data_IF_670330465960
#
_entry.id   IF_670330465960
#
_cell.length_a   1.000
_cell.length_b   1.000
_cell.length_c   1.000
_cell.angle_alpha   90.00
_cell.angle_beta   90.00
_cell.angle_gamma   90.00
#
_symmetry.space_group_name_H-M   'P 1'
#
loop_
_entity.id
_entity.type
_entity.pdbx_description
1 polymer ?
#
# COMPACT_ATOMS: atom_id res chain seq x y z
N UNK A 1 19.30 1.28 22.45
CA UNK A 1 18.08 1.45 22.76
C UNK A 1 17.36 0.72 21.60
N UNK A 2 17.55 0.04 20.55
CA UNK A 2 17.22 -0.99 19.34
C UNK A 2 16.86 -2.25 19.85
N UNK A 3 17.74 -2.67 20.55
CA UNK A 3 17.63 -4.50 20.89
C UNK A 3 16.34 -4.16 22.15
N UNK A 4 16.02 -3.60 23.16
CA UNK A 4 15.01 -3.53 23.77
C UNK A 4 13.74 -3.77 22.96
N UNK A 5 13.68 -2.53 21.99
CA UNK A 5 12.54 -2.62 21.30
C UNK A 5 12.16 -3.65 20.48
N UNK A 6 13.23 -4.36 19.87
CA UNK A 6 13.08 -6.10 19.57
C UNK A 6 12.55 -6.82 20.23
N UNK A 7 13.49 -7.04 21.87
CA UNK A 7 12.49 -8.24 23.00
C UNK A 7 11.40 -7.89 22.83
N UNK A 8 10.91 -6.26 23.23
CA UNK A 8 9.65 -6.42 23.66
C UNK A 8 8.51 -6.44 22.62
N UNK A 9 8.96 -6.68 20.97
CA UNK A 9 7.99 -7.10 20.06
C UNK A 9 8.08 -8.51 19.73
N UNK A 10 9.21 -9.48 20.39
CA UNK A 10 9.36 -10.28 20.00
C UNK A 10 8.22 -11.54 21.36
N UNK A 11 8.01 -10.11 22.52
CA UNK A 11 7.43 -10.80 23.59
C UNK A 11 5.61 -10.95 23.43
N UNK A 12 5.58 -9.49 22.68
CA UNK A 12 4.22 -8.97 22.39
C UNK A 12 3.81 -10.06 21.25
N UNK A 13 4.77 -10.61 20.52
CA UNK A 13 4.22 -11.55 19.22
C UNK A 13 4.18 -12.61 19.68
N UNK A 14 4.83 -13.27 20.76
CA UNK A 14 5.03 -14.74 20.99
C UNK A 14 3.54 -15.03 21.88
N UNK A 15 2.87 -13.60 22.85
CA UNK A 15 1.81 -13.43 23.46
C UNK A 15 0.62 -13.73 22.45
N UNK A 16 0.95 -12.87 20.89
CA UNK A 16 -0.50 -12.93 20.88
C UNK A 16 -0.58 -14.44 19.67
N UNK A 17 0.35 -14.85 19.56
CA UNK A 17 0.40 -16.76 18.93
C UNK A 17 -0.19 -17.25 20.04
N UNK A 18 0.18 -16.93 21.44
CA UNK A 18 -0.27 -17.73 22.87
C UNK A 18 -1.86 -17.63 22.64
N UNK A 19 -2.36 -16.53 22.28
CA UNK A 19 -3.70 -15.79 22.48
C UNK A 19 -4.31 -16.56 20.97
N UNK A 20 -4.44 -17.03 20.21
CA UNK A 20 -4.95 -17.92 19.15
C UNK A 20 -4.53 -18.95 19.01
N UNK A 21 -3.86 -19.65 20.34
CA UNK A 21 -3.24 -21.12 19.66
C UNK A 21 -2.61 -21.41 18.60
N UNK A 22 -1.69 -20.58 18.13
CA UNK A 22 -0.19 -20.88 17.20
C UNK A 22 0.98 -20.67 17.00
N UNK A 23 1.57 -21.10 16.15
CA UNK A 23 3.30 -20.60 16.07
C UNK A 23 3.58 -20.24 15.05
N UNK A 24 4.68 -19.98 15.28
CA UNK A 24 5.19 -18.72 14.43
C UNK A 24 6.82 -20.14 13.57
N UNK A 25 6.18 -20.89 12.67
CA UNK A 25 7.37 -21.91 12.12
C UNK A 25 7.88 -21.53 10.76
N UNK A 26 8.85 -22.19 10.58
CA UNK A 26 9.72 -22.31 9.40
C UNK A 26 9.60 -23.23 8.58
N UNK A 27 9.28 -23.72 7.10
CA UNK A 27 9.23 -25.39 6.82
C UNK A 27 10.39 -24.75 5.64
N UNK A 28 11.30 -25.81 5.58
CA UNK A 28 12.37 -25.56 4.84
C UNK A 28 12.25 -27.33 3.84
N UNK A 29 13.04 -26.91 2.65
CA UNK A 29 13.18 -28.33 1.99
C UNK A 29 14.45 -28.01 1.13
N UNK A 30 15.14 -29.34 1.05
CA UNK A 30 16.26 -29.38 0.03
C UNK A 30 16.17 -29.38 -1.17
N UNK A 31 16.60 -28.58 -2.42
CA UNK A 31 16.22 -27.72 -3.77
C UNK A 31 17.24 -28.94 -4.40
N UNK A 32 17.34 -29.92 -5.23
CA UNK A 32 18.67 -30.75 -5.42
C UNK A 32 18.98 -29.89 -6.84
N UNK A 33 20.10 -30.06 -7.40
CA UNK A 33 21.18 -29.74 -8.24
C UNK A 33 20.99 -29.81 -9.65
N UNK A 34 20.07 -30.75 -9.93
CA UNK A 34 19.41 -31.57 -11.07
C UNK A 34 17.98 -31.13 -10.90
N UNK A 35 17.46 -31.41 -12.38
CA UNK A 35 16.29 -31.54 -12.62
C UNK A 35 15.22 -31.89 -11.86
N UNK A 36 14.37 -30.82 -11.86
CA UNK A 36 13.46 -30.30 -10.24
C UNK A 36 12.61 -31.47 -10.21
N UNK A 37 12.85 -32.74 -9.73
CA UNK A 37 11.96 -34.01 -9.19
C UNK A 37 10.86 -33.47 -8.85
N UNK A 38 9.50 -33.11 -8.98
CA UNK A 38 8.41 -32.79 -8.30
C UNK A 38 8.56 -33.37 -6.98
N UNK A 39 8.26 -33.17 -5.48
CA UNK A 39 7.99 -33.64 -4.58
C UNK A 39 6.51 -34.22 -4.50
N UNK A 40 6.13 -35.46 -5.22
CA UNK A 40 5.20 -35.83 -4.94
C UNK A 40 4.58 -36.13 -3.78
N UNK A 41 3.56 -35.28 -3.14
CA UNK A 41 2.95 -35.20 -1.77
C UNK A 41 1.75 -36.23 -2.28
N UNK A 42 1.35 -37.52 -1.03
CA UNK A 42 0.40 -38.28 -1.23
C UNK A 42 -1.42 -37.23 -1.15
N UNK A 43 -2.16 -37.76 -2.27
CA UNK A 43 -3.51 -37.05 -2.01
C UNK A 43 -4.04 -36.51 -0.60
N UNK A 44 -3.99 -37.52 0.26
CA UNK A 44 -4.46 -37.37 2.05
C UNK A 44 -3.81 -36.36 2.68
N UNK A 45 -2.58 -36.38 2.06
CA UNK A 45 -1.21 -35.84 3.33
C UNK A 45 -1.69 -34.13 2.52
N UNK A 46 -1.57 -34.07 1.36
CA UNK A 46 -1.82 -32.49 0.52
C UNK A 46 -2.09 -31.48 1.08
N UNK A 47 -3.63 -31.89 1.35
CA UNK A 47 -3.77 -30.71 2.52
C UNK A 47 -3.48 -30.01 3.62
N UNK A 48 -2.53 -30.65 4.18
CA UNK A 48 -1.76 -30.56 5.59
C UNK A 48 -0.92 -29.15 4.77
N UNK A 49 0.04 -29.63 3.58
CA UNK A 49 0.94 -28.52 3.02
C UNK A 49 -0.03 -27.61 2.50
N UNK A 50 -1.08 -27.73 1.82
CA UNK A 50 -2.05 -26.55 1.27
C UNK A 50 -2.46 -25.39 2.36
N UNK A 51 -2.75 -25.67 3.36
CA UNK A 51 -3.12 -25.14 4.58
C UNK A 51 -2.06 -24.67 5.47
N UNK A 52 -0.74 -25.07 5.46
CA UNK A 52 0.70 -24.45 6.06
C UNK A 52 0.75 -23.24 4.90
N UNK A 53 0.87 -23.77 4.08
CA UNK A 53 1.48 -22.81 2.50
C UNK A 53 0.02 -21.52 2.68
N UNK A 54 -1.18 -21.82 2.96
CA UNK A 54 -2.16 -20.35 2.51
C UNK A 54 -1.76 -19.60 3.84
N UNK A 55 -1.06 -20.39 4.90
CA UNK A 55 -0.93 -19.31 6.03
C UNK A 55 0.34 -18.71 5.91
N UNK A 56 1.32 -19.02 5.22
CA UNK A 56 2.43 -18.20 4.75
C UNK A 56 2.79 -16.69 5.21
N UNK A 57 3.38 -15.89 5.43
CA UNK A 57 3.90 -14.80 5.10
C UNK A 57 4.77 -14.14 4.07
N UNK A 58 5.58 -15.23 4.20
CA UNK A 58 7.18 -14.93 3.22
C UNK A 58 7.92 -16.41 3.37
N UNK A 59 8.20 -16.24 1.81
CA UNK A 59 9.39 -17.04 1.43
C UNK A 59 10.25 -17.35 1.75
N UNK A 60 11.29 -18.10 2.06
CA UNK A 60 12.63 -18.05 2.29
C UNK A 60 13.40 -17.73 1.22
N UNK A 61 13.76 -16.85 0.91
CA UNK A 61 14.19 -15.78 -0.05
C UNK A 61 15.79 -15.81 0.09
N UNK A 62 16.67 -16.76 -0.40
CA UNK A 62 17.91 -17.08 0.12
C UNK A 62 18.78 -17.71 -1.55
N UNK A 63 18.31 -16.44 -2.62
CA UNK A 63 19.26 -16.35 -3.71
C UNK A 63 18.21 -15.11 -4.69
N UNK A 64 19.61 -13.92 -5.54
CA UNK A 64 19.00 -13.23 -6.66
C UNK A 64 18.43 -14.11 -8.18
N UNK A 65 18.12 -15.40 -7.39
CA UNK A 65 17.77 -16.35 -8.78
C UNK A 65 16.38 -16.77 -8.42
N UNK A 66 15.68 -16.13 -7.39
CA UNK A 66 14.11 -16.38 -6.83
C UNK A 66 13.40 -14.66 -6.55
N UNK A 67 14.29 -14.27 -6.47
CA UNK A 67 13.51 -12.69 -6.67
C UNK A 67 13.01 -12.69 -7.62
N UNK A 68 11.73 -12.06 -7.97
CA UNK A 68 11.01 -11.88 -8.97
C UNK A 68 11.58 -10.72 -10.08
N UNK A 69 11.45 -11.70 -11.30
CA UNK A 69 12.27 -10.69 -12.23
C UNK A 69 11.51 -9.58 -12.06
N UNK A 70 11.69 -8.82 -11.88
CA UNK A 70 11.06 -6.96 -11.80
C UNK A 70 12.00 -6.08 -11.01
N UNK A 71 13.18 -5.28 -12.13
CA UNK A 71 13.37 -4.96 -13.07
C UNK A 71 14.83 -5.41 -14.25
N UNK A 72 14.52 -5.98 -15.14
CA UNK A 72 15.36 -5.75 -15.98
C UNK A 72 14.75 -4.72 -17.12
N UNK A 73 15.90 -4.02 -16.99
CA UNK A 73 15.22 -2.64 -17.94
C UNK A 73 14.62 -1.25 -17.33
N UNK A 74 15.94 -0.51 -16.96
CA UNK A 74 15.68 0.90 -17.09
C UNK A 74 17.28 1.43 -16.95
N UNK A 75 18.19 0.61 -17.65
CA UNK A 75 19.78 0.77 -17.63
C UNK A 75 19.49 2.47 -19.24
N UNK A 76 18.22 2.44 -19.39
CA UNK A 76 18.67 3.65 -20.43
C UNK A 76 17.96 4.87 -19.96
N UNK A 77 18.18 5.12 -18.52
CA UNK A 77 17.31 6.25 -18.01
C UNK A 77 19.13 7.44 -18.32
N UNK A 78 18.68 8.45 -19.23
CA UNK A 78 19.80 9.30 -19.83
C UNK A 78 20.23 10.62 -18.42
N UNK A 79 20.82 9.85 -17.54
CA UNK A 79 21.58 11.03 -16.69
C UNK A 79 21.40 12.61 -16.92
N UNK A 80 20.10 13.33 -16.57
CA UNK A 80 20.32 15.24 -17.02
C UNK A 80 21.46 15.53 -16.35
N UNK A 81 21.77 16.13 -16.85
CA UNK A 81 23.27 17.65 -16.32
C UNK A 81 22.65 17.77 -14.64
N UNK A 82 23.11 17.47 -13.51
CA UNK A 82 23.30 17.67 -12.24
C UNK A 82 23.05 16.63 -11.35
N UNK A 83 22.26 15.54 -11.97
CA UNK A 83 22.50 14.05 -10.98
C UNK A 83 23.22 13.39 -10.49
N UNK A 84 23.75 13.53 -8.98
CA UNK A 84 24.29 13.28 -8.33
C UNK A 84 24.19 11.39 -8.42
N UNK A 85 25.97 10.37 -9.69
CA UNK A 85 25.32 9.21 -9.70
C UNK A 85 25.41 8.38 -8.22
N UNK A 86 24.32 7.51 -8.45
CA UNK A 86 24.43 6.21 -7.35
C UNK A 86 25.66 5.96 -7.71
N UNK A 87 26.36 5.69 -6.31
CA UNK A 87 27.65 4.66 -6.55
C UNK A 87 27.39 3.38 -7.05
N UNK A 88 28.17 2.73 -7.63
CA UNK A 88 28.70 1.99 -8.68
C UNK A 88 28.55 0.79 -7.16
N UNK A 89 27.56 -0.58 -6.88
CA UNK A 89 27.60 -1.50 -6.13
C UNK A 89 29.44 -2.15 -5.86
N UNK A 90 30.03 -2.03 -4.86
CA UNK A 90 31.08 -2.66 -4.80
C UNK A 90 31.05 -3.85 -5.51
N UNK A 91 32.26 -4.52 -6.17
CA UNK A 91 32.30 -5.15 -6.93
C UNK A 91 32.47 -6.83 -5.85
N UNK A 92 31.40 -7.70 -6.46
CA UNK A 92 31.31 -9.36 -5.80
C UNK A 92 32.36 -9.98 -5.78
N UNK A 93 33.64 -9.54 -5.91
CA UNK A 93 34.88 -10.42 -5.46
C UNK A 93 34.71 -11.53 -4.35
N UNK A 94 34.22 -11.28 -3.42
CA UNK A 94 34.25 -12.62 -2.46
C UNK A 94 33.59 -13.54 -2.86
N UNK A 95 33.95 -14.54 -3.02
CA UNK A 95 33.31 -15.84 -3.20
C UNK A 95 31.88 -16.46 -2.20
N UNK A 96 30.84 -15.09 -2.71
CA UNK A 96 29.99 -15.91 -1.45
C UNK A 96 29.89 -17.69 -1.05
N UNK A 97 29.51 -18.13 -0.06
CA UNK A 97 29.50 -19.47 0.02
C UNK A 97 28.65 -19.94 -1.25
N UNK A 98 28.74 -21.20 -1.74
CA UNK A 98 27.91 -21.20 -2.73
C UNK A 98 26.64 -21.92 -2.08
N UNK A 99 25.31 -21.18 -2.22
CA UNK A 99 24.25 -21.18 -1.83
C UNK A 99 23.71 -22.29 -1.60
N UNK A 100 23.32 -22.90 -0.19
CA UNK A 100 23.05 -24.17 -0.14
C UNK A 100 21.58 -23.65 -0.56
N UNK A 101 21.35 -24.73 -1.17
CA UNK A 101 19.93 -24.29 -2.30
C UNK A 101 18.81 -24.92 -1.18
N UNK A 102 18.07 -24.15 -0.52
CA UNK A 102 17.24 -24.41 0.51
C UNK A 102 15.94 -23.72 0.09
N UNK A 103 15.02 -24.36 0.07
CA UNK A 103 13.62 -23.68 -0.57
C UNK A 103 12.87 -23.91 0.74
N UNK A 104 11.41 -22.61 1.20
CA UNK A 104 10.68 -22.53 2.44
C UNK A 104 9.92 -21.68 2.37
N UNK A 105 9.01 -21.59 3.44
CA UNK A 105 8.46 -20.26 3.79
C UNK A 105 8.26 -20.54 4.87
N UNK A 106 8.43 -19.12 5.61
CA UNK A 106 7.78 -18.76 7.17
C UNK A 106 5.96 -18.81 7.34
N UNK A 107 5.64 -19.81 8.11
CA UNK A 107 4.05 -19.29 8.54
C UNK A 107 3.57 -19.23 9.84
N UNK A 108 2.58 -18.93 10.07
CA UNK A 108 1.73 -18.83 11.08
C UNK A 108 0.73 -20.13 11.10
N UNK A 109 0.86 -21.21 12.01
CA UNK A 109 0.40 -22.52 12.05
C UNK A 109 -0.17 -22.42 13.01
N UNK A 110 -1.87 -23.37 13.10
CA UNK A 110 -1.94 -23.77 14.64
C UNK A 110 -1.18 -24.86 14.93
N UNK A 111 -1.47 -25.07 16.28
CA UNK A 111 -0.28 -26.23 17.11
C UNK A 111 -0.69 -27.38 16.73
N UNK A 112 -2.32 -27.97 16.01
CA UNK A 112 -2.39 -28.85 15.72
C UNK A 112 -1.79 -29.10 13.92
N UNK A 113 -1.74 -28.20 13.38
CA UNK A 113 -1.25 -28.21 12.25
C UNK A 113 0.50 -28.64 12.24
N UNK A 114 1.19 -27.47 13.25
CA UNK A 114 2.64 -27.82 13.52
C UNK A 114 2.98 -29.40 13.74
N UNK A 115 2.02 -30.10 14.95
CA UNK A 115 2.48 -31.56 14.85
C UNK A 115 2.41 -32.15 13.61
N UNK A 116 0.93 -32.34 12.75
CA UNK A 116 1.03 -32.66 11.64
C UNK A 116 2.25 -32.66 10.37
N UNK A 117 2.53 -31.34 10.28
CA UNK A 117 3.58 -30.94 9.99
C UNK A 117 4.92 -31.86 10.01
N UNK A 118 5.32 -31.59 11.56
CA UNK A 118 6.29 -32.17 12.46
C UNK A 118 6.93 -33.99 11.97
N UNK A 119 5.39 -34.62 11.92
CA UNK A 119 5.38 -35.68 12.10
C UNK A 119 5.38 -36.26 10.22
N UNK A 120 5.33 -34.85 9.28
CA UNK A 120 6.03 -35.68 7.83
C UNK A 120 6.97 -35.28 7.76
N UNK A 121 7.89 -34.16 7.98
CA UNK A 121 8.85 -34.32 7.65
C UNK A 121 9.90 -34.94 7.84
N UNK A 122 10.04 -36.53 8.43
CA UNK A 122 11.09 -37.45 7.69
C UNK A 122 10.88 -38.20 6.37
N UNK A 123 9.28 -38.14 6.34
CA UNK A 123 9.11 -38.64 5.04
C UNK A 123 9.02 -38.04 3.50
N UNK A 124 8.95 -36.19 3.86
CA UNK A 124 8.92 -35.47 2.68
C UNK A 124 10.61 -34.81 2.69
N UNK A 125 11.28 -35.33 3.46
CA UNK A 125 12.51 -34.61 3.42
C UNK A 125 12.62 -32.77 3.67
N UNK A 126 11.51 -32.66 4.42
CA UNK A 126 11.25 -31.49 5.02
C UNK A 126 11.88 -31.19 6.37
N UNK A 127 12.32 -30.20 6.92
CA UNK A 127 12.44 -29.90 8.29
C UNK A 127 11.37 -28.79 8.68
N UNK A 128 11.38 -28.96 9.79
CA UNK A 128 10.13 -27.82 10.30
C UNK A 128 10.76 -27.14 11.50
N UNK A 129 10.74 -25.90 11.52
CA UNK A 129 11.30 -25.17 13.05
C UNK A 129 10.29 -24.41 13.44
N UNK A 130 10.38 -23.85 14.64
CA UNK A 130 9.79 -23.15 15.47
C UNK A 130 11.26 -21.70 15.36
N UNK A 131 10.61 -21.29 14.89
CA UNK A 131 10.89 -19.40 15.03
C UNK A 131 10.50 -18.76 15.85
N UNK A 132 8.73 -18.48 16.53
CA UNK A 132 9.19 -17.87 17.17
C UNK A 132 7.92 -18.92 18.67
N UNK A 133 8.13 -19.46 19.64
CA UNK A 133 7.24 -19.97 20.57
C UNK A 133 5.92 -19.32 21.39
N UNK A 134 4.89 -19.46 21.17
CA UNK A 134 3.90 -19.53 21.70
C UNK A 134 3.94 -19.08 23.46
N UNK A 135 3.84 -17.77 23.93
CA UNK A 135 4.26 -17.46 25.29
C UNK A 135 3.54 -16.30 25.68
N UNK A 136 3.34 -16.75 27.08
CA UNK A 136 1.95 -15.51 27.78
C UNK A 136 2.82 -14.90 28.11
N UNK A 137 2.93 -13.38 28.27
CA UNK A 137 3.03 -12.64 28.81
C UNK A 137 2.68 -12.75 29.96
N UNK A 138 4.28 -11.85 31.16
CA UNK A 138 3.39 -11.75 33.04
C UNK A 138 2.87 -10.87 32.69
N UNK A 139 1.78 -10.41 34.08
CA UNK A 139 1.02 -9.50 34.36
C UNK A 139 2.02 -8.03 34.16
N UNK A 140 3.03 -8.26 34.47
CA UNK A 140 4.25 -7.13 34.75
C UNK A 140 4.38 -6.60 33.16
N UNK A 141 5.08 -7.69 32.31
CA UNK A 141 5.09 -7.33 31.03
C UNK A 141 3.52 -6.83 30.28
N UNK A 142 2.57 -7.27 30.46
CA UNK A 142 1.65 -6.54 29.62
C UNK A 142 0.96 -5.32 30.10
N UNK A 143 1.47 -4.74 31.63
CA UNK A 143 1.27 -3.64 32.17
C UNK A 143 2.38 -2.78 31.30
N UNK A 144 4.22 -2.99 31.54
CA UNK A 144 4.48 -2.34 30.53
C UNK A 144 4.53 -2.50 29.09
N UNK A 145 3.74 -3.29 28.14
CA UNK A 145 2.84 -2.53 26.91
C UNK A 145 2.01 -1.92 27.04
N UNK A 146 1.17 -1.87 27.80
CA UNK A 146 0.15 -1.08 28.01
C UNK A 146 0.60 0.57 27.95
N UNK A 147 1.50 0.59 29.03
CA UNK A 147 2.14 2.00 29.20
C UNK A 147 2.98 2.66 28.10
N UNK A 148 3.70 1.74 27.08
CA UNK A 148 4.29 1.93 26.11
C UNK A 148 3.49 2.06 24.96
N UNK A 149 2.15 1.78 24.54
CA UNK A 149 1.15 1.94 23.77
C UNK A 149 -0.01 3.07 24.22
N UNK A 150 0.09 3.50 25.54
CA UNK A 150 -0.48 4.77 26.16
C UNK A 150 0.44 5.89 25.48
N UNK A 151 1.77 5.97 26.03
CA UNK A 151 2.92 6.53 25.34
C UNK A 151 2.51 7.00 23.99
N UNK A 152 2.68 5.98 23.00
CA UNK A 152 2.99 6.25 21.92
C UNK A 152 1.82 6.38 21.23
N UNK A 153 -0.19 6.09 21.85
CA UNK A 153 -1.59 6.98 21.42
C UNK A 153 -1.08 8.56 20.94
N UNK A 154 -0.69 8.75 22.71
CA UNK A 154 -0.30 9.85 22.80
C UNK A 154 0.67 10.96 22.10
N UNK A 155 1.57 10.22 21.31
CA UNK A 155 2.59 11.03 20.15
C UNK A 155 1.76 11.26 18.87
N UNK A 156 1.34 9.88 18.53
CA UNK A 156 0.42 9.79 16.98
C UNK A 156 -0.85 10.66 17.28
N UNK A 157 -1.37 10.91 18.08
CA UNK A 157 -2.73 12.02 18.20
C UNK A 157 -1.93 13.23 18.21
N UNK A 158 -0.66 14.15 18.95
CA UNK A 158 -0.18 15.00 18.90
C UNK A 158 0.18 15.43 17.58
N UNK A 159 0.77 14.50 17.06
CA UNK A 159 1.29 14.28 15.12
C UNK A 159 0.02 15.01 14.45
N UNK A 160 -1.42 14.09 14.84
CA UNK A 160 -2.47 14.18 14.03
C UNK A 160 -2.79 15.51 14.19
N UNK A 161 -2.87 16.34 15.76
CA UNK A 161 -3.68 17.21 15.51
C UNK A 161 -2.14 19.08 15.12
N UNK A 162 -1.62 18.74 14.76
CA UNK A 162 -0.10 19.18 14.31
C UNK A 162 -0.24 19.41 12.96
N UNK A 163 -0.63 18.31 12.08
CA UNK A 163 -0.43 17.66 10.81
C UNK A 163 -2.12 18.43 10.32
N UNK A 164 -3.46 18.24 11.26
CA UNK A 164 -4.65 19.31 10.62
C UNK A 164 -3.99 20.65 11.02
N UNK A 165 -3.49 20.68 12.17
CA UNK A 165 -3.48 22.53 12.54
C UNK A 165 -2.70 23.15 11.07
N UNK A 166 -1.93 22.31 10.36
CA UNK A 166 -0.76 22.84 9.17
C UNK A 166 -1.76 22.63 8.12
N UNK A 167 -2.65 21.81 7.79
CA UNK A 167 -3.73 21.40 7.13
C UNK A 167 -4.87 22.63 6.85
N UNK A 168 -5.36 22.81 8.09
CA UNK A 168 -5.76 24.37 7.78
C UNK A 168 -4.97 25.66 7.16
N UNK A 169 -3.84 25.71 7.95
CA UNK A 169 -3.12 27.00 7.68
C UNK A 169 -3.04 27.07 5.97
N UNK A 170 -2.55 25.71 5.74
CA UNK A 170 -1.80 25.29 4.06
C UNK A 170 -3.58 25.77 3.25
N UNK A 171 -4.64 25.55 3.70
CA UNK A 171 -6.15 25.92 3.10
C UNK A 171 -6.70 27.64 2.94
N UNK A 172 -5.87 28.05 4.59
CA UNK A 172 -6.17 29.70 4.26
C UNK A 172 -5.27 30.37 3.82
N UNK A 173 -3.79 30.26 3.80
CA UNK A 173 -3.22 30.57 2.81
C UNK A 173 -3.40 30.60 1.07
N UNK A 174 -3.73 29.16 0.79
CA UNK A 174 -4.65 28.63 -0.54
C UNK A 174 -5.65 29.39 -1.22
N UNK A 175 -6.26 29.82 0.28
CA UNK A 175 -7.66 30.66 0.21
C UNK A 175 -7.58 32.05 -0.10
N UNK A 176 -6.24 33.09 0.59
CA UNK A 176 -6.31 34.64 0.77
C UNK A 176 -5.29 34.29 -0.90
N UNK A 177 -4.37 33.34 -1.25
CA UNK A 177 -3.86 33.37 -2.59
C UNK A 177 -4.84 33.46 -3.56
N UNK A 178 -5.66 32.47 -3.94
CA UNK A 178 -7.15 32.40 -4.70
C UNK A 178 -8.04 33.96 -4.69
N UNK A 179 -7.92 33.90 -3.81
CA UNK A 179 -9.16 35.59 -3.28
C UNK A 179 -8.31 36.70 -4.16
N UNK A 180 -6.64 36.89 -3.99
CA UNK A 180 -5.68 37.96 -4.24
C UNK A 180 -5.87 38.01 -6.06
N UNK A 181 -5.60 36.50 -6.25
CA UNK A 181 -5.65 35.74 -8.01
C UNK A 181 -6.85 36.58 -8.42
N UNK A 182 -8.15 36.06 -7.82
CA UNK A 182 -9.45 36.43 -8.52
C UNK A 182 -9.55 37.89 -8.42
N UNK A 183 -9.01 38.63 -7.61
CA UNK A 183 -9.67 40.72 -7.42
C UNK A 183 -8.21 40.81 -8.67
N UNK A 184 -7.21 40.50 -8.51
CA UNK A 184 -6.51 40.68 -9.61
C UNK A 184 -7.03 40.64 -11.24
N UNK A 185 -7.10 39.18 -11.54
CA UNK A 185 -8.07 38.72 -12.51
C UNK A 185 -9.38 40.15 -12.90
N UNK A 186 -10.10 40.45 -11.60
CA UNK A 186 -11.17 41.19 -12.01
C UNK A 186 -10.89 42.23 -12.48
N UNK A 187 -9.97 43.11 -11.37
CA UNK A 187 -9.04 44.23 -11.88
C UNK A 187 -8.52 44.68 -13.42
N UNK A 188 -8.02 43.25 -13.69
CA UNK A 188 -7.72 43.25 -15.39
C UNK A 188 -8.16 43.35 -16.19
N UNK A 189 -9.50 42.52 -15.63
CA UNK A 189 -10.97 43.02 -16.87
C UNK A 189 -11.53 44.28 -16.96
N UNK A 190 -11.58 44.50 -15.68
CA UNK A 190 -12.39 46.31 -15.88
C UNK A 190 -11.00 47.05 -16.71
N UNK A 191 -10.06 47.09 -16.19
CA UNK A 191 -9.02 47.86 -16.59
C UNK A 191 -8.79 47.78 -18.71
N UNK A 192 -9.56 46.60 -19.10
CA UNK A 192 -9.77 46.06 -20.38
C UNK A 192 -10.77 46.91 -20.88
N UNK A 193 -12.35 46.84 -20.18
CA UNK A 193 -12.96 47.56 -20.71
C UNK A 193 -13.04 49.19 -20.12
N UNK A 194 -12.09 49.32 -19.60
CA UNK A 194 -12.11 50.83 -19.34
C UNK A 194 -11.34 51.54 -20.31
N UNK A 195 -10.57 50.77 -21.25
CA UNK A 195 -9.95 50.93 -22.32
C UNK A 195 -10.08 51.47 -23.57
N UNK A 196 -9.83 53.12 -24.24
CA UNK A 196 -10.44 54.10 -24.73
C UNK A 196 -10.65 53.77 -25.92
N UNK A 197 -9.86 53.24 -26.40
CA UNK A 197 -9.49 52.63 -27.86
C UNK A 197 -10.33 51.49 -28.14
N UNK A 198 -10.77 50.08 -27.47
CA UNK A 198 -11.80 49.50 -27.57
C UNK A 198 -13.10 49.32 -27.35
N UNK A 199 -13.47 50.20 -26.71
CA UNK A 199 -14.58 51.13 -26.49
C UNK A 199 -15.36 51.69 -27.77
N UNK A 200 -14.55 52.14 -28.67
CA UNK A 200 -15.15 53.05 -29.80
C UNK A 200 -15.17 51.93 -31.04
N UNK A 201 -14.89 51.22 -30.57
CA UNK A 201 -15.17 49.46 -31.76
C UNK A 201 -16.82 48.78 -31.52
N UNK A 202 -16.45 48.72 -29.62
CA UNK A 202 -18.01 48.05 -29.43
C UNK A 202 -19.10 48.49 -29.82
N UNK A 203 -19.20 49.89 -29.61
CA UNK A 203 -20.52 50.98 -29.71
C UNK A 203 -20.46 51.11 -31.61
N UNK A 204 -19.68 51.22 -31.78
CA UNK A 204 -19.53 51.27 -33.48
C UNK A 204 -20.48 50.06 -34.28
N UNK A 205 -20.95 48.84 -33.06
CA UNK A 205 -21.82 47.71 -34.03
C UNK A 205 -23.25 47.63 -33.38
N UNK A 206 -22.94 48.47 -31.83
CA UNK A 206 -24.75 48.17 -31.31
C UNK A 206 -25.18 49.52 -32.78
N UNK A 207 -26.25 48.75 -33.45
CA UNK A 207 -26.73 49.15 -34.45
C UNK A 207 -28.39 49.03 -33.38
N UNK A 208 -28.83 50.26 -32.56
CA UNK A 208 -29.73 50.32 -31.75
C UNK A 208 -30.71 50.29 -32.68
N UNK A 209 -31.19 49.37 -32.68
CA UNK A 209 -32.93 49.57 -33.93
C UNK A 209 -33.35 49.58 -32.73
N UNK A 210 -33.82 51.02 -32.14
CA UNK A 210 -35.12 51.41 -31.56
C UNK A 210 -36.56 50.76 -32.24
N UNK A 211 -37.02 50.04 -32.84
CA UNK A 211 -38.44 49.18 -32.97
C UNK A 211 -39.21 49.64 -31.44
N UNK A 212 -40.16 50.65 -31.85
CA UNK A 212 -41.18 51.29 -31.48
C UNK A 212 -42.42 50.30 -31.34
N UNK A 213 -42.68 49.20 -30.34
CA UNK A 213 -44.18 48.63 -30.19
C UNK A 213 -44.28 47.37 -30.78
N UNK A 214 -44.67 46.70 -30.06
CA UNK A 214 -45.04 45.57 -29.60
C UNK A 214 -45.19 44.79 -28.55
N UNK A 215 -46.40 45.16 -28.05
CA UNK A 215 -47.35 44.58 -26.52
C UNK A 215 -47.57 42.88 -27.37
N UNK A 216 -46.94 41.86 -26.43
CA UNK A 216 -47.57 40.97 -26.86
C UNK A 216 -47.13 39.68 -25.36
N UNK A 217 -48.03 39.42 -24.73
CA UNK A 217 -48.37 38.88 -23.75
C UNK A 217 -47.93 36.98 -24.37
N UNK A 218 -47.56 36.70 -23.53
CA UNK A 218 -47.60 34.80 -23.53
C UNK A 218 -46.86 34.09 -22.21
N UNK A 219 -47.64 33.93 -21.78
CA UNK A 219 -46.81 33.01 -20.81
C UNK A 219 -46.61 31.83 -21.46
N UNK A 220 -46.09 30.38 -21.23
CA UNK A 220 -45.70 28.94 -21.54
C UNK A 220 -44.55 28.77 -20.15
N UNK A 221 -44.78 28.14 -19.03
CA UNK A 221 -43.63 26.98 -18.75
C UNK A 221 -43.95 26.20 -19.94
N UNK A 222 -43.04 24.80 -19.20
CA UNK A 222 -42.45 24.40 -18.34
C UNK A 222 -40.72 23.96 -18.63
N UNK A 223 -39.75 23.17 -17.63
CA UNK A 223 -39.31 21.53 -17.81
C UNK A 223 -38.72 21.37 -16.55
N UNK A 224 -39.63 20.80 -16.18
CA UNK A 224 -38.61 19.81 -14.70
C UNK A 224 -38.59 18.98 -15.88
N UNK A 225 -37.13 18.08 -15.83
CA UNK A 225 -36.55 17.08 -16.11
C UNK A 225 -36.00 16.11 -14.99
N UNK A 226 -36.54 15.17 -14.86
CA UNK A 226 -36.31 14.09 -14.35
C UNK A 226 -35.31 13.27 -15.00
N UNK A 227 -34.32 12.55 -14.66
CA UNK A 227 -33.72 10.92 -15.85
C UNK A 227 -32.83 10.64 -14.95
N UNK A 228 -33.10 9.32 -14.31
CA UNK A 228 -32.74 8.61 -13.50
C UNK A 228 -31.59 7.62 -14.66
N UNK A 229 -30.71 7.47 -14.49
CA UNK A 229 -29.49 6.17 -14.97
C UNK A 229 -28.14 6.21 -13.93
N UNK A 230 -28.44 5.36 -12.72
CA UNK A 230 -27.17 4.80 -12.64
C UNK A 230 -26.95 3.38 -13.85
N UNK A 231 -25.47 3.27 -13.96
CA UNK A 231 -25.17 1.38 -13.07
C UNK A 231 -23.07 1.88 -12.59
N UNK A 232 -23.69 1.07 -11.17
CA UNK A 232 -22.64 0.24 -10.49
C UNK A 232 -21.52 -0.09 -11.84
N UNK A 233 -20.35 -0.27 -12.04
CA UNK A 233 -19.80 -1.77 -12.15
C UNK A 233 -19.53 -2.59 -11.44
N UNK A 234 -19.81 -3.99 -11.56
CA UNK A 234 -19.93 -5.00 -10.82
C UNK A 234 -18.40 -5.70 -10.60
N UNK A 235 -17.78 -6.40 -9.63
CA UNK A 235 -17.06 -7.24 -9.62
C UNK A 235 -16.36 -7.82 -10.48
N UNK A 236 -15.03 -8.32 -9.66
CA UNK A 236 -13.89 -9.35 -10.52
C UNK A 236 -14.10 -10.30 -8.92
N UNK A 237 -14.60 -11.06 -8.34
CA UNK A 237 -14.46 -12.34 -7.69
C UNK A 237 -13.81 -13.16 -8.98
N UNK A 238 -12.23 -14.18 -8.93
CA UNK A 238 -12.14 -14.93 -9.17
C UNK A 238 -11.33 -15.92 -8.33
N UNK A 239 -12.19 -16.54 -7.54
CA UNK A 239 -11.41 -18.05 -7.00
C UNK A 239 -12.13 -19.27 -7.98
N UNK A 240 -11.32 -20.26 -8.42
CA UNK A 240 -11.25 -21.56 -8.58
C UNK A 240 -11.11 -21.80 -10.13
N UNK A 241 -9.93 -22.63 -10.68
CA UNK A 241 -9.85 -24.01 -11.04
C UNK A 241 -9.41 -24.35 -11.91
N UNK A 242 -8.54 -25.43 -11.87
CA UNK A 242 -8.21 -26.80 -12.70
C UNK A 242 -6.99 -26.29 -13.35
N UNK A 243 -5.76 -27.45 -13.63
CA UNK A 243 -5.56 -28.66 -13.74
C UNK A 243 -4.71 -29.13 -13.19
#
# INVERSE_FOLDING_TARGET
MIRGKIKRYQRQYAHELALSGEVDAVVIWHCPKVPIVPILVPLEERPILEEAHASHYKYMDWDLMHADEKEEGDDTVKVQPGEVRKPKRRDKSIPLPQPERLGGFYARVSLELFGKLRNLSPRWGITVKIVVAPNFMTQEEEKEMEEYHAARREVEMEIDVREAANREKEEMEARIIAEKEHKERRMATYARAIDPEAGVERYRKVNVHITQGALWNSYDQPSTLNDEVAPLPCTCLHRAAGI
#
